data_IF_699191588141
#
_entry.id   IF_699191588141
#
_cell.length_a   1.000
_cell.length_b   1.000
_cell.length_c   1.000
_cell.angle_alpha   90.00
_cell.angle_beta   90.00
_cell.angle_gamma   90.00
#
_symmetry.space_group_name_H-M   'P 1'
#
loop_
_entity.id
_entity.type
_entity.pdbx_description
1 polymer ?
#
# COMPACT_ATOMS: atom_id res chain seq x y z
N UNK A 1 -18.63 5.22 -17.41
CA UNK A 1 -19.21 3.68 -16.58
C UNK A 1 -17.80 2.62 -17.12
N UNK A 2 -17.68 2.61 -18.39
CA UNK A 2 -16.97 1.56 -18.43
C UNK A 2 -15.36 1.88 -18.37
N UNK A 3 -14.76 2.78 -18.57
CA UNK A 3 -13.24 3.38 -18.30
C UNK A 3 -13.55 3.68 -16.66
N UNK A 4 -14.10 4.35 -16.31
CA UNK A 4 -14.28 4.37 -14.40
C UNK A 4 -14.47 3.08 -13.85
N UNK A 5 -14.86 1.89 -14.10
CA UNK A 5 -14.88 0.67 -13.75
C UNK A 5 -13.53 -0.06 -13.78
N UNK A 6 -12.84 0.31 -15.44
CA UNK A 6 -11.10 -0.07 -15.67
C UNK A 6 -10.41 0.90 -14.85
N UNK A 7 -10.48 2.17 -14.55
CA UNK A 7 -9.57 3.25 -13.79
C UNK A 7 -9.43 2.27 -12.04
N UNK A 8 -10.74 2.04 -11.35
CA UNK A 8 -11.40 1.55 -10.25
C UNK A 8 -10.34 0.41 -10.35
N UNK A 9 -10.42 -0.67 -11.12
CA UNK A 9 -9.87 -2.13 -10.75
C UNK A 9 -8.31 -1.95 -10.50
N UNK A 10 -7.80 -1.14 -11.84
CA UNK A 10 -6.57 -0.55 -12.05
C UNK A 10 -5.92 -0.52 -10.84
N UNK A 11 -6.56 0.73 -9.96
CA UNK A 11 -6.23 1.35 -9.02
C UNK A 11 -5.84 0.08 -7.82
N UNK A 12 -6.94 -0.43 -7.76
CA UNK A 12 -7.06 -1.45 -6.50
C UNK A 12 -5.86 -2.81 -6.95
N UNK A 13 -5.78 -3.00 -8.00
CA UNK A 13 -4.87 -4.23 -8.34
C UNK A 13 -3.27 -3.49 -7.93
N UNK A 14 -3.01 -2.20 -8.05
CA UNK A 14 -1.93 -1.96 -8.34
C UNK A 14 -1.46 -1.29 -6.62
N UNK A 15 -2.38 -0.60 -5.92
CA UNK A 15 -1.97 -0.36 -4.31
C UNK A 15 -1.76 -1.78 -4.31
N UNK A 16 -2.56 -2.77 -4.14
CA UNK A 16 -2.22 -3.95 -3.35
C UNK A 16 -0.87 -4.76 -4.31
N UNK A 17 -1.11 -4.81 -5.19
CA UNK A 17 0.46 -5.45 -5.77
C UNK A 17 2.01 -4.08 -5.72
N UNK A 18 1.82 -3.09 -5.23
CA UNK A 18 2.91 -2.62 -4.36
C UNK A 18 3.03 -2.71 -3.07
N UNK A 19 1.88 -2.94 -2.46
CA UNK A 19 2.05 -3.03 -0.49
C UNK A 19 3.48 -3.50 -0.10
N UNK A 20 3.93 -4.98 -0.92
CA UNK A 20 5.31 -5.14 -0.35
C UNK A 20 6.36 -4.50 -0.73
N UNK A 21 6.46 -3.72 -2.12
CA UNK A 21 6.98 -3.00 -2.54
C UNK A 21 7.45 -1.35 -1.56
N UNK A 22 5.98 -1.26 -1.22
CA UNK A 22 5.87 0.06 0.19
C UNK A 22 6.34 -0.31 1.29
N UNK A 23 6.51 -1.04 2.03
CA UNK A 23 6.71 -2.55 3.00
C UNK A 23 8.25 -2.29 3.19
N UNK A 24 8.74 -2.62 2.11
CA UNK A 24 10.73 -3.17 1.32
C UNK A 24 10.90 -1.08 1.73
N UNK A 25 10.55 -0.15 1.31
CA UNK A 25 10.63 1.10 1.34
C UNK A 25 10.65 1.29 2.53
N UNK A 26 9.63 1.49 3.23
CA UNK A 26 9.40 1.52 5.10
C UNK A 26 10.09 0.99 6.22
N UNK A 27 10.55 -0.45 5.83
CA UNK A 27 11.58 -1.00 6.85
C UNK A 27 12.75 -0.33 6.70
N UNK A 28 13.65 0.28 5.68
CA UNK A 28 14.71 1.01 5.25
C UNK A 28 14.69 2.37 6.14
N UNK A 29 13.80 3.05 6.55
CA UNK A 29 13.46 3.96 6.66
C UNK A 29 12.95 4.60 8.04
N UNK A 30 12.13 3.31 8.63
CA UNK A 30 11.63 3.02 9.98
C UNK A 30 11.25 1.68 9.84
N UNK A 31 10.67 1.44 11.64
CA UNK A 31 10.74 0.39 11.99
C UNK A 31 9.04 -0.11 11.59
N UNK A 32 9.23 -1.12 10.54
CA UNK A 32 7.61 -2.25 9.97
C UNK A 32 7.49 -3.51 10.63
N UNK A 33 6.26 -3.85 10.82
CA UNK A 33 5.64 -4.48 11.99
C UNK A 33 5.95 -5.84 10.98
N UNK A 34 6.37 -6.97 11.90
CA UNK A 34 6.44 -8.22 10.62
C UNK A 34 6.09 -9.28 11.61
N UNK A 35 5.12 -10.09 11.39
CA UNK A 35 4.37 -11.20 12.09
C UNK A 35 5.44 -11.76 12.74
N UNK A 36 5.49 -12.38 13.95
CA UNK A 36 6.49 -13.26 14.55
C UNK A 36 7.88 -12.49 15.00
N UNK A 37 8.38 -11.75 13.99
CA UNK A 37 9.69 -10.89 14.41
C UNK A 37 9.21 -9.58 15.29
N UNK A 38 8.29 -9.37 15.31
CA UNK A 38 8.02 -7.80 16.03
C UNK A 38 8.53 -6.59 15.33
N UNK A 39 8.42 -5.50 15.72
CA UNK A 39 8.77 -4.34 14.65
C UNK A 39 10.62 -4.03 14.21
N UNK A 40 10.56 -4.26 13.36
CA UNK A 40 12.36 -4.60 12.80
C UNK A 40 12.61 -3.11 11.55
N UNK A 41 13.91 -2.59 11.89
CA UNK A 41 14.06 -1.91 10.60
C UNK A 41 15.26 -2.28 9.28
N UNK A 42 15.49 -1.92 8.46
CA UNK A 42 16.98 -1.65 8.48
C UNK A 42 16.67 -2.65 7.14
N UNK A 43 17.99 -2.55 5.79
CA UNK A 43 17.87 -3.27 4.52
C UNK A 43 17.86 -4.50 4.89
N UNK A 44 18.49 -5.09 5.47
CA UNK A 44 18.54 -6.59 5.68
C UNK A 44 17.05 -7.46 5.92
N UNK A 45 15.87 -6.23 6.72
CA UNK A 45 15.11 -6.50 6.51
C UNK A 45 13.89 -6.61 6.07
N UNK A 46 14.04 -6.19 4.40
CA UNK A 46 13.34 -6.05 3.25
C UNK A 46 12.31 -7.37 2.84
N UNK A 47 12.83 -8.12 2.66
CA UNK A 47 12.28 -9.67 2.45
C UNK A 47 11.45 -9.49 3.82
N UNK A 48 11.59 -9.76 4.78
CA UNK A 48 10.64 -9.96 5.97
C UNK A 48 9.32 -8.78 5.91
N UNK A 49 9.50 -7.66 5.54
CA UNK A 49 9.33 -6.77 5.80
C UNK A 49 7.55 -6.73 4.29
N UNK A 50 8.51 -7.26 3.36
CA UNK A 50 7.37 -7.63 2.12
C UNK A 50 6.90 -8.83 2.34
N UNK A 51 7.13 -9.60 3.09
CA UNK A 51 6.01 -10.77 3.49
C UNK A 51 5.21 -10.34 4.71
N UNK A 52 5.74 -9.46 5.25
CA UNK A 52 5.03 -9.21 6.57
C UNK A 52 3.76 -8.23 6.21
N UNK A 53 3.80 -7.68 4.51
CA UNK A 53 3.21 -6.44 3.78
C UNK A 53 1.68 -7.91 3.51
N UNK A 54 2.30 -8.90 2.65
CA UNK A 54 0.81 -10.18 2.20
C UNK A 54 0.28 -10.46 3.35
N UNK A 55 1.07 -10.61 4.45
CA UNK A 55 0.10 -11.34 5.84
C UNK A 55 -0.81 -10.45 6.31
N UNK A 56 -0.31 -9.21 5.95
CA UNK A 56 -1.71 -7.87 6.59
C UNK A 56 -2.46 -7.63 5.34
N UNK A 57 -2.15 -7.96 4.49
CA UNK A 57 -2.94 -7.99 3.29
C UNK A 57 -3.96 -9.03 3.08
N UNK A 58 -3.55 -9.94 3.62
CA UNK A 58 -4.44 -11.35 3.60
C UNK A 58 -5.50 -11.28 5.03
N UNK A 59 -5.06 -10.44 5.77
CA UNK A 59 -5.94 -10.49 7.43
C UNK A 59 -6.89 -9.03 6.93
N UNK A 60 -7.18 -8.48 5.84
CA UNK A 60 -8.07 -7.66 5.65
C UNK A 60 -7.83 -6.24 5.12
N UNK A 61 -5.93 -5.73 4.56
CA UNK A 61 -5.69 -4.96 4.33
C UNK A 61 -6.13 -4.56 2.69
N UNK A 62 -5.77 -5.83 2.12
CA UNK A 62 -6.58 -5.90 0.65
C UNK A 62 -7.75 -4.83 0.70
N UNK A 63 -8.94 -5.08 1.22
CA UNK A 63 -10.02 -4.73 1.39
C UNK A 63 -9.87 -2.52 2.06
N UNK A 64 -9.15 -2.36 2.60
CA UNK A 64 -8.78 -0.98 2.93
C UNK A 64 -7.82 -0.74 1.79
N UNK A 65 -6.46 -1.34 1.25
CA UNK A 65 -5.61 -0.32 0.33
C UNK A 65 -6.03 -0.91 -1.30
N UNK A 66 -6.62 -1.73 -1.36
CA UNK A 66 -7.78 -1.86 -2.62
C UNK A 66 -9.00 -0.84 -3.02
N UNK A 67 -9.87 -0.53 -1.67
CA UNK A 67 -10.84 0.07 -1.98
C UNK A 67 -10.31 1.70 -1.90
N UNK A 68 -9.16 2.28 -1.56
CA UNK A 68 -8.72 3.73 -1.52
C UNK A 68 -7.69 3.76 -2.75
N UNK A 69 -7.13 2.82 -3.51
CA UNK A 69 -6.57 2.12 -4.44
C UNK A 69 -7.95 2.41 -5.57
N UNK A 70 -8.63 1.75 -5.43
CA UNK A 70 -10.04 2.24 -6.49
C UNK A 70 -10.57 3.46 -6.87
N UNK A 71 -10.30 3.83 -5.03
CA UNK A 71 -11.02 5.54 -5.09
C UNK A 71 -9.95 6.35 -5.88
N UNK A 72 -8.86 6.13 -5.59
CA UNK A 72 -7.46 6.97 -6.17
C UNK A 72 -8.11 7.22 -7.61
N UNK A 73 -8.00 5.78 -8.33
CA UNK A 73 -7.88 5.24 -10.24
C UNK A 73 -9.22 6.14 -10.23
N UNK A 74 -10.76 6.34 -9.71
CA UNK A 74 -11.70 6.78 -9.76
C UNK A 74 -11.39 8.94 -10.21
N UNK A 75 -10.80 9.06 -8.97
CA UNK A 75 -10.24 10.18 -8.69
C UNK A 75 -9.42 10.87 -10.04
N UNK A 76 -8.29 9.99 -10.29
CA UNK A 76 -7.34 10.51 -11.26
C UNK A 76 -7.93 10.17 -13.04
N UNK A 77 -9.06 9.50 -13.03
CA UNK A 77 -9.62 9.35 -14.56
C UNK A 77 -10.69 10.65 -14.37
N UNK A 78 -11.36 11.10 -13.19
CA UNK A 78 -12.06 13.00 -13.32
C UNK A 78 -10.32 14.00 -13.75
N UNK A 79 -9.76 13.93 -12.72
CA UNK A 79 -9.04 14.85 -12.89
C UNK A 79 -7.86 15.07 -14.45
N UNK A 80 -7.38 13.85 -14.87
CA UNK A 80 -6.69 13.97 -15.80
C UNK A 80 -7.40 12.77 -16.93
N UNK A 81 -8.80 12.80 -17.67
CA UNK A 81 -8.90 11.72 -18.04
C UNK A 81 -7.88 11.34 -19.72
N UNK A 82 -6.90 11.91 -20.33
CA UNK A 82 -6.25 11.89 -21.15
C UNK A 82 -4.97 10.94 -20.56
N UNK A 83 -4.54 11.01 -19.27
CA UNK A 83 -3.28 10.57 -18.57
C UNK A 83 -3.86 9.27 -17.63
N UNK A 84 -5.13 9.32 -17.15
CA UNK A 84 -6.16 8.67 -16.52
C UNK A 84 -5.20 6.90 -15.79
N UNK A 85 -4.43 5.89 -16.62
CA UNK A 85 -3.34 5.10 -16.35
C UNK A 85 -2.35 5.82 -15.62
N UNK A 86 -1.35 6.13 -15.94
CA UNK A 86 -0.15 6.74 -14.77
C UNK A 86 -0.59 7.26 -13.81
N UNK A 87 -1.20 8.05 -13.65
CA UNK A 87 -2.07 9.19 -12.71
C UNK A 87 -2.36 7.61 -11.97
N UNK A 88 -3.34 7.36 -12.07
CA UNK A 88 -4.08 6.04 -11.12
C UNK A 88 -3.17 4.87 -10.70
N UNK A 89 -1.79 4.75 -11.43
CA UNK A 89 -0.71 3.82 -11.37
C UNK A 89 0.15 4.55 -10.03
N UNK A 90 0.29 5.60 -9.96
CA UNK A 90 1.12 6.72 -9.24
C UNK A 90 0.21 6.97 -8.02
N UNK A 91 -0.81 7.10 -7.90
CA UNK A 91 -1.79 7.26 -6.59
C UNK A 91 -1.76 5.92 -6.11
N UNK A 92 -2.06 4.93 -6.99
CA UNK A 92 -1.97 3.81 -5.67
C UNK A 92 -0.98 3.31 -5.45
N UNK A 93 0.64 4.01 -6.01
CA UNK A 93 1.61 3.17 -4.85
C UNK A 93 1.43 4.48 -4.06
N UNK A 94 1.19 5.51 -3.95
CA UNK A 94 1.10 6.81 -2.92
C UNK A 94 0.14 5.84 -2.09
N UNK A 95 -1.17 5.49 -2.37
CA UNK A 95 -1.85 4.89 -0.89
C UNK A 95 -1.25 3.59 -0.37
N UNK A 96 -0.47 2.67 -0.96
CA UNK A 96 0.25 1.54 -0.60
C UNK A 96 1.40 2.11 0.39
N UNK A 97 1.99 3.26 -0.22
CA UNK A 97 2.90 3.98 0.90
C UNK A 97 2.10 4.61 2.06
N UNK A 98 1.36 4.98 1.91
CA UNK A 98 0.66 5.44 3.40
C UNK A 98 0.09 4.61 3.76
N UNK A 99 -0.26 3.52 3.69
CA UNK A 99 -0.90 2.32 4.06
C UNK A 99 0.58 1.35 5.03
N UNK A 100 1.62 1.27 4.61
CA UNK A 100 2.97 0.84 5.23
C UNK A 100 3.06 1.63 6.20
N UNK A 101 3.75 3.10 5.80
CA UNK A 101 3.59 4.05 6.79
C UNK A 101 2.63 4.16 8.17
N UNK A 102 1.46 3.69 7.72
CA UNK A 102 0.62 4.02 8.73
C UNK A 102 0.59 2.02 9.60
N UNK A 103 0.94 1.62 9.00
CA UNK A 103 1.73 0.36 9.71
C UNK A 103 3.30 0.77 10.92
N UNK A 104 4.29 1.13 10.02
CA UNK A 104 4.58 1.53 10.93
C UNK A 104 5.42 3.07 11.91
N UNK A 105 4.05 3.44 12.03
CA UNK A 105 3.39 4.84 13.10
C UNK A 105 2.48 3.73 13.70
N UNK A 106 1.92 2.38 13.62
CA UNK A 106 1.02 2.18 14.59
C UNK A 106 2.01 1.63 16.04
N UNK A 107 3.20 1.59 16.20
CA UNK A 107 3.91 1.64 17.14
C UNK A 107 4.01 2.37 18.02
N UNK A 108 3.61 4.25 17.77
CA UNK A 108 3.59 4.98 18.82
C UNK A 108 2.44 5.15 18.91
N UNK A 109 0.88 4.49 18.50
CA UNK A 109 0.14 4.62 18.84
C UNK A 109 -0.79 3.48 20.00
N UNK A 110 -0.15 2.20 19.46
CA UNK A 110 -0.72 1.69 20.12
C UNK A 110 0.60 0.58 21.21
N UNK A 111 1.93 1.20 20.61
CA UNK A 111 3.12 0.54 21.58
C UNK A 111 3.57 -0.71 20.31
N UNK A 112 4.86 -1.23 20.61
CA UNK A 112 5.88 -2.05 20.08
C UNK A 112 4.87 -3.42 20.84
N UNK A 113 4.13 -4.26 19.19
CA UNK A 113 3.81 -5.24 20.38
C UNK A 113 4.73 -6.73 19.50
#
# INVERSE_FOLDING_TARGET
>A
MQRDMRCAVLGAACAIGFSPIAAALTVVAYRFPVPIAGYVNGPANIWAAMFGAVFYLVLGGFAVIGGFGAGAGLVAERLRPHHAVPYTVGASFVVALLGALSMALLEYVVGAW
#
